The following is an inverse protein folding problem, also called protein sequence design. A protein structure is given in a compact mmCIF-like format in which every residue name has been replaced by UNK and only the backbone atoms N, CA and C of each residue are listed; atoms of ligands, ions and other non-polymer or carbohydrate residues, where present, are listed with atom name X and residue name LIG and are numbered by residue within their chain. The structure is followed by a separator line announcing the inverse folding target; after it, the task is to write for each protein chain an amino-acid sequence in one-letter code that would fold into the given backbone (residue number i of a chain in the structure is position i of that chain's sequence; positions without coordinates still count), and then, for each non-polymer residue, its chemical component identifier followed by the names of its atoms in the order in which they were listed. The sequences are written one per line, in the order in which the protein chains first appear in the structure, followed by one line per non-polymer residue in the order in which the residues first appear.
data_IF_558698478612
#
_entry.id   IF_558698478612
#
_cell.length_a   1.000
_cell.length_b   1.000
_cell.length_c   1.000
_cell.angle_alpha   90.00
_cell.angle_beta   90.00
_cell.angle_gamma   90.00
#
_symmetry.space_group_name_H-M   'P 1'
#
loop_
_entity.id
_entity.type
_entity.pdbx_description
1 polymer ?
#
# COMPACT_ATOMS: atom_id res chain seq x y z
N UNK A 1 24.07 44.81 41.93
CA UNK A 1 23.62 44.28 40.19
C UNK A 1 23.66 43.17 40.10
N UNK A 2 22.71 41.84 40.31
CA UNK A 2 22.45 40.80 40.30
C UNK A 2 21.55 40.45 38.70
N UNK A 3 22.29 40.51 37.58
CA UNK A 3 21.41 40.15 36.40
C UNK A 3 21.22 38.43 36.41
N UNK A 4 19.87 38.78 36.03
CA UNK A 4 19.26 37.35 35.77
C UNK A 4 19.24 37.06 34.23
N UNK A 5 19.90 36.49 33.71
CA UNK A 5 19.43 35.77 32.41
C UNK A 5 18.18 35.09 31.73
N UNK A 6 17.66 35.32 31.40
CA UNK A 6 16.13 34.54 30.55
C UNK A 6 16.71 33.41 29.96
N UNK A 7 17.06 32.34 29.77
CA UNK A 7 16.90 31.81 28.77
C UNK A 7 15.48 31.35 28.24
N UNK A 8 15.69 32.01 26.97
CA UNK A 8 14.16 31.08 26.22
C UNK A 8 14.88 30.18 25.59
N UNK A 9 13.78 28.89 26.10
CA UNK A 9 13.72 27.57 25.65
C UNK A 9 12.66 27.64 24.31
N UNK A 10 13.59 27.49 23.06
CA UNK A 10 12.35 27.14 21.64
C UNK A 10 12.27 26.01 21.93
N UNK A 11 10.59 25.64 22.62
CA UNK A 11 10.02 24.58 22.14
C UNK A 11 9.76 24.23 20.80
N UNK A 12 10.71 23.50 20.11
CA UNK A 12 10.60 23.03 18.89
C UNK A 12 9.29 22.11 18.86
N UNK A 13 7.86 22.99 18.18
CA UNK A 13 6.89 22.21 17.95
C UNK A 13 6.77 20.73 17.15
N UNK A 14 7.30 19.51 17.88
CA UNK A 14 7.00 18.16 16.74
C UNK A 14 5.50 17.63 16.23
N UNK A 15 5.40 18.50 15.20
CA UNK A 15 4.83 17.95 14.57
C UNK A 15 4.67 16.24 14.71
N UNK A 16 3.71 15.78 15.57
CA UNK A 16 3.29 14.31 15.10
C UNK A 16 2.90 14.46 14.15
N UNK A 17 2.40 14.81 12.97
CA UNK A 17 2.30 14.01 11.11
C UNK A 17 1.47 12.93 11.77
N UNK A 18 0.13 12.30 12.24
CA UNK A 18 -0.63 11.24 12.56
C UNK A 18 -1.01 10.75 11.36
N UNK A 19 -0.86 9.35 10.84
CA UNK A 19 -1.25 8.59 9.79
C UNK A 19 -2.67 8.80 9.85
N UNK A 20 -3.38 9.63 8.29
CA UNK A 20 -4.80 9.87 8.60
C UNK A 20 -5.79 8.37 8.42
N UNK A 21 -6.86 8.70 9.36
CA UNK A 21 -7.63 6.95 9.31
C UNK A 21 -7.97 6.73 8.43
N UNK A 22 -8.28 5.67 8.05
CA UNK A 22 -8.87 4.85 7.24
C UNK A 22 -10.04 3.75 7.63
N UNK A 23 -11.33 4.19 7.59
CA UNK A 23 -12.24 3.58 8.08
C UNK A 23 -12.72 2.69 7.52
N UNK A 24 -11.88 2.13 6.67
CA UNK A 24 -12.19 1.07 5.44
C UNK A 24 -11.49 -0.13 5.99
N UNK A 25 -12.42 -1.39 5.69
CA UNK A 25 -11.20 -2.47 5.49
C UNK A 25 -11.49 -2.61 4.04
N UNK A 26 -10.79 -3.95 3.75
CA UNK A 26 -10.58 -4.05 2.25
C UNK A 26 -11.41 -4.51 1.45
N UNK A 27 -12.51 -5.37 2.46
CA UNK A 27 -13.48 -6.10 1.66
C UNK A 27 -14.27 -4.77 1.51
N UNK A 28 -14.75 -3.47 2.56
CA UNK A 28 -15.69 -2.14 2.27
C UNK A 28 -15.04 -1.64 1.00
N UNK A 29 -14.11 -1.35 0.87
CA UNK A 29 -13.29 -0.96 -0.19
C UNK A 29 -13.77 -1.62 -1.36
N UNK A 30 -13.58 -2.78 -1.36
CA UNK A 30 -13.93 -3.90 -2.70
C UNK A 30 -15.55 -3.77 -3.38
N UNK A 31 -16.33 -3.56 -1.84
CA UNK A 31 -17.96 -3.76 -2.44
C UNK A 31 -17.98 -1.98 -3.27
N UNK A 32 -17.42 -1.01 -2.38
CA UNK A 32 -17.93 0.46 -3.06
C UNK A 32 -16.99 1.05 -4.18
N UNK A 33 -15.71 -0.08 -4.68
CA UNK A 33 -15.24 0.27 -6.00
C UNK A 33 -15.87 -0.44 -7.07
N UNK A 34 -16.79 -1.45 -6.63
CA UNK A 34 -17.47 -2.80 -7.24
C UNK A 34 -18.90 -1.23 -7.45
N UNK A 35 -19.68 -1.37 -6.98
CA UNK A 35 -20.43 -0.01 -6.87
C UNK A 35 -19.99 0.86 -7.72
N UNK A 36 -19.12 1.58 -7.78
CA UNK A 36 -18.60 2.74 -8.56
C UNK A 36 -18.35 2.55 -9.50
N UNK A 37 -17.83 1.19 -10.37
CA UNK A 37 -17.78 0.37 -11.67
C UNK A 37 -18.97 0.09 -12.18
N UNK A 38 -20.16 -0.51 -11.16
CA UNK A 38 -21.43 -0.77 -11.82
C UNK A 38 -22.15 0.39 -12.15
N UNK A 39 -22.07 1.99 -11.54
CA UNK A 39 -22.61 3.06 -11.86
C UNK A 39 -22.08 3.17 -13.01
N UNK A 40 -21.00 3.07 -13.74
CA UNK A 40 -20.80 3.49 -14.87
C UNK A 40 -21.05 2.82 -16.28
N UNK A 41 -21.90 1.42 -16.19
CA UNK A 41 -22.70 0.34 -16.59
C UNK A 41 -24.05 1.37 -17.00
N UNK A 42 -24.40 1.13 -18.38
CA UNK A 42 -25.68 1.63 -18.86
C UNK A 42 -27.23 1.87 -18.61
N UNK A 43 -26.46 -0.03 -18.36
CA UNK A 43 -28.00 -0.75 -17.81
C UNK A 43 -27.79 -0.69 -16.95
N UNK A 44 -27.24 -0.42 -15.76
CA UNK A 44 -27.49 -0.02 -14.40
C UNK A 44 -27.63 1.62 -13.95
N UNK A 45 -27.34 2.68 -15.30
CA UNK A 45 -27.92 4.34 -15.13
C UNK A 45 -29.07 3.89 -15.83
N UNK A 46 -29.79 2.67 -16.95
CA UNK A 46 -31.22 3.33 -17.06
C UNK A 46 -32.43 2.60 -16.18
N UNK A 47 -31.55 1.87 -14.45
CA UNK A 47 -32.43 1.52 -13.83
C UNK A 47 -32.86 3.09 -13.25
N UNK A 48 -34.25 2.95 -12.61
CA UNK A 48 -34.59 3.75 -11.43
C UNK A 48 -33.89 3.52 -10.06
N UNK A 49 -33.81 4.70 -9.41
CA UNK A 49 -32.47 4.90 -8.48
C UNK A 49 -32.81 3.59 -7.44
N UNK A 50 -33.87 3.79 -7.04
CA UNK A 50 -33.82 3.00 -5.90
C UNK A 50 -33.85 1.43 -5.62
N UNK A 51 -33.77 1.10 -7.58
CA UNK A 51 -33.23 -0.27 -8.17
C UNK A 51 -32.19 -0.50 -8.28
N UNK A 52 -30.89 0.66 -8.71
CA UNK A 52 -29.70 0.47 -9.02
C UNK A 52 -28.83 -0.36 -7.33
N UNK A 53 -29.04 0.08 -6.92
CA UNK A 53 -28.10 -0.62 -5.61
C UNK A 53 -29.14 -1.90 -5.28
N UNK A 54 -29.96 -2.43 -5.24
CA UNK A 54 -30.31 -3.71 -5.10
C UNK A 54 -29.96 -4.86 -6.38
N UNK A 55 -29.77 -4.26 -7.68
CA UNK A 55 -29.61 -5.16 -8.85
C UNK A 55 -27.82 -5.23 -8.65
N UNK A 56 -26.91 -4.15 -8.43
CA UNK A 56 -25.90 -4.51 -8.45
C UNK A 56 -25.21 -5.06 -6.98
N UNK A 57 -26.14 -5.38 -6.16
CA UNK A 57 -25.91 -6.15 -4.68
C UNK A 57 -26.37 -7.51 -5.49
N UNK A 58 -27.32 -7.69 -5.59
CA UNK A 58 -27.46 -8.82 -6.60
C UNK A 58 -26.00 -9.81 -7.59
N UNK A 59 -26.00 -8.88 -8.33
CA UNK A 59 -25.09 -9.10 -9.79
C UNK A 59 -23.61 -9.21 -9.18
N UNK A 60 -23.24 -8.75 -7.74
CA UNK A 60 -21.98 -8.57 -7.12
C UNK A 60 -21.82 -10.01 -5.92
N UNK A 61 -23.39 -10.89 -5.86
CA UNK A 61 -23.63 -11.38 -5.09
C UNK A 61 -23.16 -10.86 -3.47
N UNK A 62 -23.25 -9.70 -2.58
CA UNK A 62 -23.12 -9.12 -1.93
C UNK A 62 -24.57 -9.23 -1.18
N UNK A 63 -24.85 -9.28 0.55
CA UNK A 63 -26.08 -8.72 0.98
C UNK A 63 -26.06 -7.46 0.45
N UNK A 64 -27.18 -6.40 0.32
CA UNK A 64 -27.96 -5.49 -0.33
C UNK A 64 -27.25 -4.32 1.29
N UNK A 65 -27.78 -5.13 2.29
CA UNK A 65 -27.08 -4.26 4.06
C UNK A 65 -25.84 -3.86 4.11
N UNK A 66 -24.42 -4.91 3.57
CA UNK A 66 -23.47 -4.85 3.65
C UNK A 66 -22.88 -4.09 2.53
N UNK A 67 -23.55 -3.71 1.30
CA UNK A 67 -23.08 -2.65 0.20
C UNK A 67 -23.50 -1.51 0.31
N UNK A 68 -24.59 -1.40 1.20
CA UNK A 68 -25.31 0.05 1.67
C UNK A 68 -23.99 0.49 2.69
N UNK A 69 -23.98 -0.11 3.47
CA UNK A 69 -22.77 -0.04 4.70
C UNK A 69 -21.14 0.41 4.25
N UNK A 70 -20.75 -0.19 2.94
CA UNK A 70 -19.74 0.18 2.20
C UNK A 70 -19.78 1.50 1.48
N UNK A 71 -20.82 1.21 0.88
CA UNK A 71 -21.30 2.94 0.17
C UNK A 71 -21.00 3.83 0.78
N UNK A 72 -21.26 3.73 1.96
CA UNK A 72 -21.65 5.24 2.85
C UNK A 72 -20.36 4.92 3.79
N UNK A 73 -19.31 4.37 3.82
CA UNK A 73 -18.48 4.43 4.57
C UNK A 73 -17.34 5.25 3.55
N UNK A 74 -17.46 4.16 1.61
CA UNK A 74 -16.63 5.17 1.05
C UNK A 74 -16.47 6.23 0.79
N UNK A 75 -17.92 7.19 1.14
CA UNK A 75 -18.28 8.53 0.06
C UNK A 75 -17.90 8.47 1.62
N UNK A 76 -17.96 8.62 2.63
CA UNK A 76 -16.89 9.36 4.27
C UNK A 76 -15.62 9.45 3.96
N UNK A 77 -15.16 8.14 3.94
CA UNK A 77 -13.78 8.28 3.81
C UNK A 77 -12.95 9.12 2.74
N UNK A 78 -13.42 9.67 2.11
CA UNK A 78 -13.23 10.70 0.71
C UNK A 78 -11.67 10.34 -0.30
N UNK A 79 -11.09 10.66 -0.21
CA UNK A 79 -9.91 10.11 -1.45
C UNK A 79 -8.91 9.51 -0.52
N UNK A 80 -9.08 8.22 -0.41
CA UNK A 80 -8.38 6.82 0.03
C UNK A 80 -6.98 6.54 -0.64
N UNK A 81 -6.94 7.34 -1.59
CA UNK A 81 -5.80 7.44 -2.37
C UNK A 81 -4.96 8.05 -1.80
N UNK A 82 -4.81 9.66 -1.94
CA UNK A 82 -4.09 10.67 -0.89
C UNK A 82 -3.79 10.12 0.14
N UNK A 83 -5.29 9.35 0.89
CA UNK A 83 -4.57 9.43 2.56
C UNK A 83 -3.66 8.08 2.13
N UNK A 84 -3.91 7.30 2.01
CA UNK A 84 -3.38 5.89 2.02
C UNK A 84 -1.52 6.36 1.62
N UNK A 85 -1.29 7.19 0.56
CA UNK A 85 -0.07 8.07 -0.27
C UNK A 85 0.73 8.38 0.81
N UNK A 86 -0.38 9.19 1.50
CA UNK A 86 0.30 10.27 2.68
C UNK A 86 1.12 9.37 3.66
N UNK A 87 0.04 8.42 4.47
CA UNK A 87 0.57 7.29 4.81
C UNK A 87 1.57 6.39 5.19
N UNK A 88 1.62 6.51 3.78
CA UNK A 88 3.13 5.40 2.93
C UNK A 88 4.35 6.76 3.54
N UNK A 89 4.28 7.70 2.78
CA UNK A 89 5.50 9.07 3.34
C UNK A 89 5.49 8.73 4.54
N UNK A 90 4.80 8.77 5.99
CA UNK A 90 5.21 8.66 6.94
C UNK A 90 5.69 7.65 7.58
N UNK A 91 5.10 6.20 7.22
CA UNK A 91 5.29 5.09 7.17
C UNK A 91 7.00 4.78 7.28
N UNK A 92 7.17 5.15 5.56
CA UNK A 92 8.73 5.28 5.12
C UNK A 92 9.69 6.25 5.19
N UNK A 93 9.48 7.34 6.48
CA UNK A 93 10.42 8.33 6.55
C UNK A 93 11.50 7.80 7.78
N UNK A 94 11.42 6.53 7.84
CA UNK A 94 12.27 6.13 9.23
C UNK A 94 12.59 4.84 8.65
N UNK A 95 13.03 3.91 9.57
CA UNK A 95 13.69 2.52 9.64
C UNK A 95 14.58 2.27 8.39
N UNK A 96 14.28 0.93 7.88
CA UNK A 96 15.32 0.18 7.08
C UNK A 96 15.18 0.81 5.51
N UNK A 97 14.40 1.96 5.01
CA UNK A 97 14.12 2.43 3.93
C UNK A 97 14.42 3.50 4.17
N UNK A 98 14.31 3.83 5.34
CA UNK A 98 14.25 6.05 5.39
C UNK A 98 15.42 6.53 4.18
N UNK A 99 15.14 7.18 3.24
CA UNK A 99 16.17 8.11 1.96
C UNK A 99 16.16 7.17 0.92
N UNK A 100 15.39 5.67 0.94
CA UNK A 100 16.10 4.87 -0.34
C UNK A 100 14.88 4.47 -1.54
N UNK A 101 13.83 5.49 -0.82
CA UNK A 101 12.39 5.01 -1.35
C UNK A 101 12.66 6.07 -2.77
N UNK A 102 12.11 4.81 -3.43
CA UNK A 102 11.94 6.23 -4.72
C UNK A 102 10.29 6.29 -5.39
N UNK A 103 9.43 5.34 -4.86
CA UNK A 103 7.94 5.36 -5.48
C UNK A 103 6.87 4.72 -4.04
N UNK A 104 5.58 5.53 -4.11
CA UNK A 104 5.03 4.58 -3.35
C UNK A 104 3.82 5.63 -3.99
N UNK A 105 3.05 4.66 -4.14
CA UNK A 105 1.87 4.58 -4.81
C UNK A 105 0.78 3.86 -4.62
N UNK A 106 -0.85 4.46 -4.27
CA UNK A 106 -1.91 3.58 -4.25
C UNK A 106 -2.14 3.39 -5.87
N UNK A 107 -2.98 2.55 -6.28
CA UNK A 107 -3.72 2.26 -7.38
C UNK A 107 -4.88 1.93 -6.54
N UNK A 108 -6.15 2.88 -6.69
CA UNK A 108 -7.51 2.57 -6.48
C UNK A 108 -8.64 2.67 -7.76
N UNK A 109 -8.23 2.19 -8.92
CA UNK A 109 -8.90 2.13 -10.42
C UNK A 109 -9.50 0.91 -10.03
N UNK A 110 -9.31 -0.39 -9.88
CA UNK A 110 -10.19 -0.98 -9.85
C UNK A 110 -10.70 -1.87 -8.85
N UNK A 111 -11.22 -2.59 -8.71
CA UNK A 111 -11.88 -3.14 -7.48
C UNK A 111 -11.28 -3.77 -6.57
N UNK A 112 -10.18 -3.94 -7.00
CA UNK A 112 -8.89 -3.87 -5.80
C UNK A 112 -8.33 -2.75 -5.16
N UNK A 113 -7.65 -2.91 -4.32
CA UNK A 113 -6.76 -1.80 -3.92
C UNK A 113 -4.98 -2.24 -3.71
N UNK A 114 -4.00 -1.81 -4.75
CA UNK A 114 -2.59 -2.04 -5.21
C UNK A 114 -1.92 -1.09 -4.86
N UNK A 115 -0.77 -1.83 -3.75
CA UNK A 115 -0.15 -0.65 -2.91
C UNK A 115 1.11 -0.69 -3.71
N UNK A 116 2.12 0.06 -4.65
CA UNK A 116 3.14 0.00 -5.22
C UNK A 116 4.29 0.72 -3.89
N UNK A 117 5.41 -0.03 -4.05
CA UNK A 117 6.51 -0.14 -3.35
C UNK A 117 7.93 0.04 -3.97
N UNK A 118 8.42 1.17 -4.77
CA UNK A 118 9.85 1.01 -5.55
C UNK A 118 11.11 1.80 -4.19
N UNK A 119 11.90 1.03 -4.06
CA UNK A 119 13.24 1.44 -3.81
C UNK A 119 14.72 1.37 -4.35
N UNK A 120 15.65 2.30 -3.81
CA UNK A 120 16.85 1.81 -4.37
C UNK A 120 17.79 1.29 -3.74
N UNK A 121 18.48 -0.14 -4.22
CA UNK A 121 19.05 -0.60 -3.39
C UNK A 121 20.43 -0.61 -3.55
N UNK A 122 21.18 -0.90 -2.13
CA UNK A 122 22.69 -0.65 -2.30
C UNK A 122 23.23 -1.78 -2.06
N UNK A 123 22.62 -2.65 -1.72
CA UNK A 123 23.25 -4.46 -0.90
C UNK A 123 22.37 -5.59 -1.69
N UNK A 124 23.07 -6.26 -2.72
CA UNK A 124 21.72 -7.43 -3.26
C UNK A 124 21.23 -8.65 -2.00
N UNK A 125 22.44 -8.51 -1.33
CA UNK A 125 21.94 -9.25 -0.20
C UNK A 125 20.90 -8.69 0.94
N UNK A 126 20.63 -8.12 0.92
CA UNK A 126 20.03 -6.70 2.11
C UNK A 126 18.08 -6.98 1.28
N UNK A 127 18.06 -7.47 -0.06
CA UNK A 127 17.03 -7.54 -0.49
C UNK A 127 15.64 -8.40 0.20
N UNK A 128 15.88 -9.27 0.57
CA UNK A 128 15.10 -9.86 1.50
C UNK A 128 14.27 -9.46 2.29
N UNK A 129 15.58 -8.36 3.16
CA UNK A 129 15.02 -7.54 4.51
C UNK A 129 14.46 -6.46 3.66
N UNK A 130 14.56 -6.15 2.80
CA UNK A 130 13.96 -4.21 2.33
C UNK A 130 12.47 -4.80 1.93
N UNK A 131 12.48 -5.74 1.13
CA UNK A 131 11.35 -6.65 0.39
C UNK A 131 10.20 -6.72 1.69
N UNK A 132 10.69 -7.36 2.60
CA UNK A 132 9.27 -7.68 3.80
C UNK A 132 9.58 -6.87 4.35
N UNK A 133 10.16 -6.01 5.22
CA UNK A 133 10.01 -4.79 5.60
C UNK A 133 9.07 -3.92 4.95
N UNK A 134 9.40 -3.40 3.62
CA UNK A 134 8.68 -2.60 2.35
C UNK A 134 7.03 -3.04 2.35
N UNK A 135 7.05 -4.36 2.22
CA UNK A 135 5.70 -5.64 2.28
C UNK A 135 4.82 -4.34 3.92
N UNK A 136 5.72 -4.95 4.86
CA UNK A 136 4.89 -5.02 6.09
C UNK A 136 4.54 -3.16 5.88
N UNK A 137 5.02 -2.24 6.04
CA UNK A 137 4.85 -0.99 6.43
C UNK A 137 3.84 -0.82 5.56
N UNK A 138 3.73 -1.21 4.66
CA UNK A 138 2.52 -0.92 3.22
C UNK A 138 1.30 -1.41 3.70
N UNK A 139 1.41 -2.27 4.38
CA UNK A 139 0.26 -2.94 5.08
C UNK A 139 -0.50 -2.21 5.98
N UNK A 140 0.50 -1.72 6.75
CA UNK A 140 0.12 -0.97 8.23
C UNK A 140 -0.32 0.36 7.85
N UNK A 141 0.55 1.22 6.49
CA UNK A 141 -0.16 1.92 6.57
C UNK A 141 -1.39 2.30 5.55
N UNK A 142 -1.80 1.01 4.63
CA UNK A 142 -3.41 1.72 3.67
C UNK A 142 -3.89 -0.05 4.17
N UNK A 143 -5.09 -0.14 4.90
CA UNK A 143 -5.07 -1.45 5.13
C UNK A 143 -6.64 -1.66 4.25
N UNK A 144 -6.69 -0.76 3.21
CA UNK A 144 -7.49 -1.42 2.09
C UNK A 144 -6.54 -1.77 1.00
N UNK A 145 -5.48 -1.75 1.04
CA UNK A 145 -4.99 -2.61 -0.05
C UNK A 145 -4.76 -3.85 0.26
N UNK A 146 -5.52 -4.69 -1.03
CA UNK A 146 -5.60 -6.47 -0.98
C UNK A 146 -4.38 -6.53 -1.56
N UNK A 147 -3.43 -6.50 -2.52
CA UNK A 147 -2.14 -6.58 -2.94
C UNK A 147 -1.23 -5.45 -2.57
N UNK A 148 0.26 -5.79 -2.47
CA UNK A 148 1.06 -5.19 -2.68
C UNK A 148 2.02 -5.56 -3.43
N UNK A 149 3.16 -4.45 -4.16
CA UNK A 149 3.67 -5.24 -4.95
C UNK A 149 5.23 -4.05 -4.56
N UNK A 150 5.85 -5.02 -4.43
CA UNK A 150 7.10 -4.19 -4.24
C UNK A 150 8.69 -4.47 -5.10
N UNK A 151 9.46 -3.70 -5.44
CA UNK A 151 10.58 -4.24 -6.56
C UNK A 151 11.90 -2.95 -6.00
N UNK A 152 12.76 -3.41 -6.58
CA UNK A 152 13.85 -2.58 -5.83
C UNK A 152 14.48 -2.23 -7.61
N UNK A 153 14.94 -1.04 -7.52
CA UNK A 153 16.42 -0.37 -9.05
C UNK A 153 17.40 -0.75 -7.91
N UNK A 154 18.81 -1.22 -8.27
CA UNK A 154 19.71 -0.85 -8.45
C UNK A 154 20.24 0.80 -8.29
N UNK A 155 20.62 1.15 -6.74
CA UNK A 155 20.84 2.79 -7.11
C UNK A 155 22.41 2.83 -8.12
N UNK A 156 22.93 2.12 -7.98
CA UNK A 156 24.12 2.47 -8.90
C UNK A 156 23.93 2.83 -10.37
N UNK A 157 22.58 1.94 -10.62
CA UNK A 157 22.04 1.82 -11.78
C UNK A 157 20.77 1.91 -11.89
N UNK A 158 20.30 3.41 -11.42
CA UNK A 158 18.73 3.47 -11.37
C UNK A 158 17.53 2.69 -12.43
N UNK A 159 17.80 2.70 -13.44
CA UNK A 159 17.12 1.56 -14.43
C UNK A 159 17.30 0.41 -14.49
N UNK A 160 17.86 -0.11 -14.02
CA UNK A 160 18.02 -1.54 -13.81
C UNK A 160 17.46 -2.63 -12.54
N UNK A 161 16.09 -2.56 -12.96
CA UNK A 161 15.38 -4.40 -11.62
C UNK A 161 15.99 -4.76 -11.25
N UNK A 162 16.43 -5.09 -9.96
CA UNK A 162 17.31 -6.11 -8.98
C UNK A 162 16.03 -6.83 -8.53
N UNK A 163 15.44 -6.81 -8.05
CA UNK A 163 14.00 -7.09 -6.93
C UNK A 163 12.88 -6.87 -7.26
N UNK A 164 11.83 -7.84 -7.85
CA UNK A 164 10.29 -7.91 -7.95
C UNK A 164 9.64 -8.90 -7.19
N UNK A 165 8.65 -8.75 -6.08
CA UNK A 165 7.83 -9.55 -5.77
C UNK A 165 6.38 -9.19 -5.30
N UNK A 166 5.96 -9.89 -5.09
CA UNK A 166 4.10 -9.50 -5.38
C UNK A 166 3.84 -10.40 -3.51
N UNK A 167 2.63 -9.35 -3.18
CA UNK A 167 2.41 -10.20 -1.12
C UNK A 167 1.63 -9.31 -1.36
N UNK A 168 0.02 -10.56 -0.55
CA UNK A 168 -1.16 -10.38 -0.37
C UNK A 168 -1.13 -9.51 0.99
N UNK A 169 -2.16 -8.52 0.97
CA UNK A 169 -1.91 -7.63 2.33
C UNK A 169 -2.39 -8.68 3.77
N UNK A 170 -3.07 -9.46 3.52
CA UNK A 170 -3.06 -10.76 5.01
C UNK A 170 -1.92 -11.27 5.01
N UNK A 171 -1.05 -11.13 3.98
CA UNK A 171 0.34 -12.14 4.44
C UNK A 171 0.92 -11.50 4.73
N UNK A 172 0.93 -9.88 4.19
CA UNK A 172 1.98 -9.10 4.57
C UNK A 172 1.86 -8.46 6.08
N UNK A 173 0.68 -8.61 6.74
CA UNK A 173 0.44 -8.45 8.10
C UNK A 173 0.62 -9.15 8.98
N UNK A 174 1.50 -10.33 8.43
CA UNK A 174 2.36 -11.59 9.59
C UNK A 174 3.35 -11.04 9.67
N UNK A 175 4.30 -10.14 9.01
CA UNK A 175 5.65 -9.93 8.73
C UNK A 175 5.84 -8.46 9.89
N UNK A 176 6.75 -9.18 10.76
CA UNK A 176 6.98 -8.79 12.43
C UNK A 176 8.21 -7.93 11.77
N UNK A 177 7.91 -6.67 11.62
CA UNK A 177 9.22 -5.30 11.28
C UNK A 177 10.20 -5.13 11.80
N UNK A 178 9.97 -5.37 13.74
CA UNK A 178 11.65 -5.58 14.20
C UNK A 178 12.39 -7.33 14.30
N UNK A 179 11.78 -7.93 13.53
CA UNK A 179 12.18 -9.37 13.03
C UNK A 179 12.42 -9.37 11.75
N UNK A 180 12.52 -8.58 10.61
CA UNK A 180 12.62 -8.81 9.64
C UNK A 180 14.15 -9.48 9.47
N UNK A 181 15.23 -8.81 9.79
CA UNK A 181 16.33 -9.22 9.86
C UNK A 181 16.67 -10.62 10.38
N UNK A 182 16.01 -11.33 10.97
CA UNK A 182 16.25 -12.85 11.74
C UNK A 182 15.24 -13.67 10.19
N UNK A 183 14.22 -13.19 10.39
CA UNK A 183 13.17 -13.88 9.22
C UNK A 183 13.32 -13.36 7.90
N UNK A 184 14.04 -12.43 7.14
CA UNK A 184 13.58 -12.01 5.72
C UNK A 184 13.60 -13.45 5.19
N UNK A 185 14.87 -14.31 5.16
CA UNK A 185 15.00 -15.03 4.03
C UNK A 185 14.37 -16.51 4.67
N UNK A 186 14.60 -16.77 6.04
CA UNK A 186 14.04 -17.87 6.53
C UNK A 186 12.53 -18.53 5.76
N UNK A 187 11.56 -17.15 6.78
CA UNK A 187 10.73 -17.50 7.33
C UNK A 187 9.63 -16.14 6.34
N UNK A 188 9.57 -14.98 6.29
CA UNK A 188 8.78 -14.04 5.25
C UNK A 188 8.90 -13.63 3.93
N UNK A 189 10.12 -14.33 3.21
CA UNK A 189 10.09 -14.28 1.90
C UNK A 189 9.03 -14.98 1.20
N UNK A 190 8.31 -16.66 1.91
CA UNK A 190 7.84 -17.49 1.78
C UNK A 190 6.17 -17.16 1.51
N UNK A 191 6.30 -16.18 2.24
CA UNK A 191 4.72 -15.37 2.03
C UNK A 191 4.99 -14.69 1.01
N UNK A 192 5.54 -14.31 -0.04
CA UNK A 192 5.35 -13.40 -1.50
C UNK A 192 4.90 -14.50 -2.29
N UNK A 193 4.01 -14.28 -3.45
CA UNK A 193 3.80 -15.38 -4.77
C UNK A 193 4.29 -15.35 -5.75
N UNK A 194 5.21 -13.81 -6.26
CA UNK A 194 5.71 -13.68 -7.42
C UNK A 194 7.12 -13.61 -7.12
N UNK A 195 8.14 -13.63 -6.57
CA UNK A 195 9.62 -13.52 -6.42
C UNK A 195 10.57 -13.26 -7.48
N UNK A 196 10.74 -12.42 -8.13
CA UNK A 196 12.11 -12.37 -8.75
C UNK A 196 13.23 -11.71 -8.78
N UNK A 197 14.48 -11.98 -8.64
CA UNK A 197 15.62 -11.57 -8.53
C UNK A 197 17.20 -11.69 -8.44
N UNK A 198 17.77 -10.86 -9.24
CA UNK A 198 19.05 -11.20 -9.73
C UNK A 198 19.87 -12.00 -9.24
N UNK A 199 19.57 -11.59 -7.36
CA UNK A 199 20.65 -12.73 -6.83
C UNK A 199 20.09 -14.19 -7.01
N UNK A 200 19.14 -14.44 -7.50
CA UNK A 200 18.38 -15.80 -7.67
C UNK A 200 18.92 -16.47 -9.35
N UNK A 201 19.87 -15.13 -9.74
CA UNK A 201 19.92 -15.64 -11.26
C UNK A 201 18.63 -15.04 -12.49
N UNK A 202 17.48 -14.34 -11.54
CA UNK A 202 16.26 -14.02 -12.80
C UNK A 202 16.52 -13.21 -13.61
N UNK A 203 16.56 -13.14 -15.01
CA UNK A 203 16.56 -11.98 -15.98
C UNK A 203 15.30 -11.11 -15.55
N UNK A 204 15.52 -9.99 -14.68
CA UNK A 204 14.76 -8.43 -15.10
C UNK A 204 15.12 -7.34 -15.87
N UNK A 205 15.70 -7.46 -17.05
CA UNK A 205 16.64 -6.30 -17.82
C UNK A 205 15.35 -6.22 -18.61
N UNK A 206 14.33 -6.95 -18.97
CA UNK A 206 12.92 -6.02 -20.02
C UNK A 206 12.14 -5.88 -18.90
N UNK A 207 11.49 -5.60 -17.52
CA UNK A 207 10.98 -5.02 -16.67
C UNK A 207 11.43 -3.59 -16.61
N UNK A 208 11.08 -3.03 -17.03
CA UNK A 208 10.82 -1.46 -16.51
C UNK A 208 9.67 -1.28 -16.08
N UNK A 209 9.61 0.62 -15.45
CA UNK A 209 8.36 1.12 -15.23
C UNK A 209 7.86 0.40 -13.39
N UNK A 210 6.77 0.82 -13.81
CA UNK A 210 5.61 0.22 -12.68
C UNK A 210 5.57 -1.34 -13.21
N UNK A 211 5.56 -2.28 -11.86
CA UNK A 211 5.78 -3.68 -12.58
C UNK A 211 3.58 -3.62 -12.61
N UNK A 212 3.39 -4.55 -13.35
CA UNK A 212 1.87 -4.41 -14.09
C UNK A 212 1.11 -5.04 -12.58
N UNK A 213 -0.14 -4.16 -12.60
CA UNK A 213 -1.59 -4.75 -11.48
C UNK A 213 -1.11 -5.86 -11.39
N UNK A 214 -1.29 -6.63 -10.22
CA UNK A 214 -1.53 -8.42 -10.25
C UNK A 214 -3.56 -7.97 -10.53
N UNK A 215 -3.46 -9.57 -11.50
CA UNK A 215 -5.10 -10.01 -11.91
C UNK A 215 -5.76 -10.16 -10.81
#
# INVERSE_FOLDING_TARGET
MRRLSVAAAFAVATRVFAAEPIALTEDEFRMYQQYKLAMTDSRVQAMKADKQLPAIAKDAKYKLKDLEAAVKKGEEAGDVKAKCEANFKEAFATGELAGKIGRLEMDTTGAQGIAYVQWFNEEQTNLPIEASFAAARAAEACPVASTITVWAQDKAAPKSRVFQALVSSGSAKRINVDRVKDFAVTRYMKLFEKVKSVANGDDLSSESGTPPAAP
#
